data_IF_965301019449
#
_entry.id   IF_965301019449
#
_cell.length_a   1.000
_cell.length_b   1.000
_cell.length_c   1.000
_cell.angle_alpha   90.00
_cell.angle_beta   90.00
_cell.angle_gamma   90.00
#
_symmetry.space_group_name_H-M   'P 1'
#
loop_
_entity.id
_entity.type
_entity.pdbx_description
1 polymer ?
#
# COMPACT_ATOMS: atom_id res chain seq x y z
N UNK A 1 -7.76 16.31 2.51
CA UNK A 1 -9.10 15.62 2.53
C UNK A 1 -9.32 15.07 1.58
N UNK A 2 -9.47 13.31 1.88
CA UNK A 2 -9.63 12.65 1.14
C UNK A 2 -11.29 12.49 0.90
N UNK A 3 -11.32 13.01 -0.23
CA UNK A 3 -12.77 13.16 -0.60
C UNK A 3 -13.48 11.19 -1.31
N UNK A 4 -13.66 10.17 -0.66
CA UNK A 4 -14.77 9.40 -1.03
C UNK A 4 -15.55 9.46 -1.73
N UNK A 5 -15.71 9.15 -3.08
CA UNK A 5 -16.65 9.04 -4.23
C UNK A 5 -17.10 7.96 -4.58
N UNK A 6 -18.24 7.69 -4.04
CA UNK A 6 -18.80 6.48 -4.87
C UNK A 6 -18.07 4.72 -4.44
N UNK A 7 -18.64 4.04 -3.60
CA UNK A 7 -18.70 2.33 -3.39
C UNK A 7 -19.44 1.80 -4.49
N UNK A 8 -19.13 1.18 -5.80
CA UNK A 8 -19.91 0.43 -6.20
C UNK A 8 -19.43 -0.91 -5.77
N UNK A 9 -20.60 -1.82 -6.18
CA UNK A 9 -19.82 -3.39 -5.81
C UNK A 9 -18.97 -4.10 -6.73
N UNK A 10 -18.31 -3.04 -7.10
CA UNK A 10 -16.38 -3.53 -7.80
C UNK A 10 -16.07 -3.08 -7.54
N UNK A 11 -15.40 -2.06 -6.76
CA UNK A 11 -13.83 -1.16 -6.12
C UNK A 11 -14.76 0.19 -5.16
N UNK A 12 -13.75 1.12 -5.30
CA UNK A 12 -13.84 2.53 -4.48
C UNK A 12 -13.13 3.18 -5.46
N UNK A 13 -13.76 4.17 -5.77
CA UNK A 13 -13.24 5.41 -6.73
C UNK A 13 -12.65 6.15 -5.73
N UNK A 14 -11.46 6.82 -5.86
CA UNK A 14 -11.49 8.22 -4.59
C UNK A 14 -10.01 9.23 -5.85
N UNK A 15 -9.99 10.42 -5.06
CA UNK A 15 -9.25 11.58 -5.22
C UNK A 15 -8.13 11.38 -4.30
N UNK A 16 -6.71 11.63 -5.15
CA UNK A 16 -5.79 12.41 -3.69
C UNK A 16 -4.47 13.38 -5.09
N UNK A 17 -4.81 14.39 -4.24
CA UNK A 17 -4.62 15.30 -4.80
C UNK A 17 -5.33 15.92 -6.37
N UNK A 18 -4.73 15.59 -7.18
CA UNK A 18 -5.79 16.04 -9.01
C UNK A 18 -5.81 15.35 -9.39
N UNK A 19 -5.51 13.73 -8.82
CA UNK A 19 -5.59 12.58 -9.52
C UNK A 19 -6.79 12.00 -9.06
N UNK A 20 -7.51 10.94 -10.04
CA UNK A 20 -8.25 9.95 -9.82
C UNK A 20 -7.73 8.44 -9.83
N UNK A 21 -8.01 7.84 -8.59
CA UNK A 21 -7.91 6.41 -8.57
C UNK A 21 -9.15 5.73 -8.35
N UNK A 22 -8.87 4.36 -8.53
CA UNK A 22 -9.80 3.83 -8.65
C UNK A 22 -9.05 2.10 -8.07
N UNK A 23 -9.64 1.63 -6.52
CA UNK A 23 -9.52 0.40 -6.26
C UNK A 23 -10.43 -0.95 -6.35
N UNK A 24 -10.01 -2.03 -6.85
CA UNK A 24 -10.75 -3.43 -6.77
C UNK A 24 -10.62 -3.78 -5.22
N UNK A 25 -12.09 -3.79 -4.95
CA UNK A 25 -12.57 -4.08 -3.44
C UNK A 25 -12.94 -5.59 -2.92
N UNK A 26 -13.01 -6.59 -4.65
CA UNK A 26 -14.00 -7.56 -4.89
C UNK A 26 -12.85 -8.90 -4.89
N UNK A 27 -11.25 -8.39 -4.76
CA UNK A 27 -10.38 -9.75 -4.73
C UNK A 27 -9.10 -8.87 -4.16
N UNK A 28 -9.14 -8.75 -2.77
CA UNK A 28 -7.55 -8.24 -2.31
C UNK A 28 -6.57 -9.04 -2.76
N UNK A 29 -5.50 -8.43 -3.14
CA UNK A 29 -4.35 -9.10 -3.24
C UNK A 29 -3.66 -10.06 -1.81
N UNK A 30 -3.90 -9.34 -1.13
CA UNK A 30 -2.99 -9.89 -0.27
C UNK A 30 -4.19 -9.41 1.12
N UNK A 31 -4.30 -10.07 2.25
CA UNK A 31 -4.43 -9.94 3.84
C UNK A 31 -3.96 -10.02 4.70
N UNK A 32 -3.89 -9.53 5.61
CA UNK A 32 -2.02 -9.51 6.77
C UNK A 32 -3.21 -8.89 7.68
N UNK A 33 -2.92 -9.86 9.05
CA UNK A 33 -3.29 -9.63 10.26
C UNK A 33 -2.14 -8.42 10.99
N UNK A 34 -3.78 -7.71 11.61
CA UNK A 34 -2.47 -6.77 12.67
C UNK A 34 -2.38 -7.20 13.88
N UNK A 35 -1.17 -7.10 14.63
CA UNK A 35 -0.78 -7.24 15.61
C UNK A 35 -1.37 -6.03 16.67
N UNK A 36 -1.18 -6.64 17.93
CA UNK A 36 -1.93 -5.44 19.11
C UNK A 36 -0.83 -4.26 18.92
N UNK A 37 -1.76 -2.97 18.17
CA UNK A 37 -0.75 -1.91 18.22
C UNK A 37 -1.95 -0.46 18.76
N UNK A 38 -2.01 0.26 19.57
CA UNK A 38 -2.59 1.28 19.91
C UNK A 38 -3.01 2.62 18.72
N UNK A 39 -2.28 2.04 17.68
CA UNK A 39 -2.43 2.99 16.38
C UNK A 39 -3.38 3.04 15.91
N UNK A 40 -3.85 1.19 15.91
CA UNK A 40 -4.82 0.99 14.66
C UNK A 40 -5.80 1.52 15.56
N UNK A 41 -6.83 2.03 14.42
CA UNK A 41 -8.19 2.37 15.22
C UNK A 41 -9.30 1.06 14.74
N UNK A 42 -9.56 0.62 16.06
CA UNK A 42 -10.74 -0.62 15.95
C UNK A 42 -12.03 -0.61 15.52
N UNK A 43 -12.46 0.85 15.57
CA UNK A 43 -14.22 0.86 15.23
C UNK A 43 -14.41 1.19 13.95
N UNK A 44 -13.47 1.32 12.73
CA UNK A 44 -13.96 1.68 11.95
C UNK A 44 -12.94 0.84 10.37
N UNK A 45 -13.61 0.76 9.27
CA UNK A 45 -12.99 -0.13 8.15
C UNK A 45 -12.84 1.49 7.63
N UNK A 46 -11.15 1.72 7.03
CA UNK A 46 -10.83 2.92 6.36
C UNK A 46 -10.09 2.38 5.10
N UNK A 47 -10.41 3.27 4.20
CA UNK A 47 -9.03 3.05 2.86
C UNK A 47 -8.65 4.49 2.65
N UNK A 48 -7.52 3.69 2.98
CA UNK A 48 -5.64 4.17 2.60
C UNK A 48 -5.20 3.94 1.41
N UNK A 49 -4.21 5.35 1.09
CA UNK A 49 -2.90 5.08 0.07
C UNK A 49 -1.73 4.35 0.77
N UNK A 50 -1.67 2.90 0.53
CA UNK A 50 -0.35 2.61 0.80
C UNK A 50 0.86 2.06 0.22
N UNK A 51 1.92 2.31 0.34
CA UNK A 51 3.19 1.93 0.15
C UNK A 51 3.78 0.55 0.49
N UNK A 52 4.03 -0.60 -0.84
CA UNK A 52 4.91 -1.56 -0.07
C UNK A 52 6.28 -1.64 -0.70
N UNK A 53 6.91 -1.97 0.25
CA UNK A 53 8.42 -2.33 0.20
C UNK A 53 9.09 -3.50 0.49
N UNK A 54 9.67 -4.25 -0.35
CA UNK A 54 10.48 -5.50 -0.77
C UNK A 54 12.26 -5.43 -0.09
N UNK A 55 12.11 -5.20 1.24
CA UNK A 55 13.42 -5.27 1.40
C UNK A 55 14.32 -6.34 1.51
N UNK A 56 15.74 -6.90 1.00
CA UNK A 56 16.51 -7.92 0.52
C UNK A 56 17.61 -7.33 1.32
N UNK A 57 17.43 -6.49 2.42
CA UNK A 57 18.37 -6.41 3.17
C UNK A 57 18.48 -6.80 4.17
N UNK A 58 19.25 -7.27 5.07
CA UNK A 58 19.01 -7.51 7.21
C UNK A 58 19.01 -5.83 7.37
N UNK A 59 19.99 -5.07 7.00
CA UNK A 59 19.97 -3.86 7.51
C UNK A 59 19.42 -2.68 7.03
N UNK A 60 18.04 -2.05 7.36
CA UNK A 60 17.40 -1.46 5.94
C UNK A 60 18.27 -0.15 6.29
N UNK A 61 18.74 0.93 5.79
CA UNK A 61 18.85 2.09 5.72
C UNK A 61 18.00 3.39 4.88
N UNK A 62 18.67 4.76 5.12
CA UNK A 62 17.69 5.60 4.66
C UNK A 62 17.97 5.65 2.93
N UNK A 63 19.43 5.28 3.26
CA UNK A 63 19.94 5.57 1.50
C UNK A 63 18.41 4.69 0.53
N UNK A 64 18.76 2.99 1.24
CA UNK A 64 17.76 1.92 0.08
C UNK A 64 16.28 2.28 0.50
N UNK A 65 15.44 3.06 1.28
CA UNK A 65 14.15 3.85 1.22
C UNK A 65 14.08 4.75 0.05
N UNK A 66 15.49 5.58 0.09
CA UNK A 66 14.99 6.99 -0.85
C UNK A 66 15.62 6.24 -2.35
N UNK A 67 16.29 5.20 -2.73
CA UNK A 67 17.09 4.89 -3.68
C UNK A 67 15.40 4.03 -4.57
N UNK A 68 14.71 3.03 -3.51
CA UNK A 68 13.65 2.42 -3.71
C UNK A 68 12.60 3.46 -4.00
N UNK A 69 11.91 4.24 -3.58
CA UNK A 69 11.23 5.30 -3.63
C UNK A 69 10.95 6.37 -4.95
N UNK A 70 12.54 6.55 -4.95
CA UNK A 70 13.08 7.45 -6.10
C UNK A 70 12.40 6.41 -7.29
N UNK A 71 12.76 5.42 -7.26
CA UNK A 71 12.50 4.58 -7.79
C UNK A 71 11.46 4.01 -8.95
N UNK A 72 10.41 4.00 -7.42
CA UNK A 72 8.70 3.97 -7.95
C UNK A 72 8.35 5.74 -8.78
N UNK A 73 8.54 6.33 -8.00
CA UNK A 73 8.52 7.71 -8.74
C UNK A 73 8.85 8.15 -9.62
N UNK A 74 9.78 7.33 -10.53
CA UNK A 74 10.34 7.65 -11.80
C UNK A 74 9.92 6.67 -12.60
N UNK A 75 9.22 6.00 -12.47
CA UNK A 75 9.17 4.11 -12.69
C UNK A 75 7.18 3.75 -12.99
N UNK A 76 6.56 4.25 -12.39
CA UNK A 76 5.54 3.71 -11.90
C UNK A 76 4.36 4.68 -12.20
N UNK A 77 3.44 5.04 -12.87
CA UNK A 77 2.86 6.23 -13.25
C UNK A 77 1.78 6.15 -12.41
N UNK A 78 1.21 5.32 -11.65
CA UNK A 78 0.59 5.32 -10.37
C UNK A 78 0.70 5.72 -9.36
N UNK A 79 2.47 5.50 -8.61
CA UNK A 79 2.59 5.58 -7.59
C UNK A 79 2.86 7.58 -7.39
N UNK A 80 2.51 7.97 -6.32
CA UNK A 80 2.94 9.64 -5.90
C UNK A 80 2.98 9.34 -4.73
N UNK A 81 3.81 10.70 -4.19
CA UNK A 81 4.46 11.01 -2.99
C UNK A 81 2.95 10.72 -1.94
N UNK A 82 2.13 11.14 -2.27
CA UNK A 82 0.73 11.07 -1.19
C UNK A 82 0.43 9.21 -1.27
N UNK A 83 0.91 8.13 -1.24
CA UNK A 83 1.33 6.95 -0.93
C UNK A 83 2.07 6.64 0.24
N UNK A 84 3.27 7.86 0.02
CA UNK A 84 3.92 7.76 1.42
C UNK A 84 3.27 8.34 3.10
N UNK A 85 2.40 8.16 2.76
CA UNK A 85 1.37 8.30 4.17
C UNK A 85 1.24 6.90 5.29
N UNK A 86 1.34 5.92 4.48
CA UNK A 86 1.15 4.55 5.01
C UNK A 86 1.87 3.85 4.04
N UNK A 87 3.38 3.30 5.11
CA UNK A 87 4.19 2.06 4.32
C UNK A 87 4.27 0.68 5.28
N UNK A 88 3.79 -0.41 4.26
CA UNK A 88 4.26 -1.92 4.75
C UNK A 88 5.25 -2.01 4.12
N UNK A 89 6.38 -2.22 5.28
CA UNK A 89 7.81 -2.93 4.67
C UNK A 89 7.93 -4.86 4.77
N UNK A 90 8.03 -5.48 4.23
CA UNK A 90 8.53 -6.46 4.30
C UNK A 90 9.64 -7.04 3.72
N UNK A 91 10.13 -8.46 4.42
CA UNK A 91 11.48 -8.83 3.91
C UNK A 91 11.45 -10.24 3.43
N UNK A 92 11.93 -11.34 2.87
CA UNK A 92 11.89 -12.84 3.07
C UNK A 92 13.44 -13.39 3.74
N UNK A 93 14.17 -12.01 4.43
CA UNK A 93 15.10 -12.01 5.46
C UNK A 93 14.52 -12.05 6.93
N UNK A 94 15.20 -13.64 8.13
CA UNK A 94 14.89 -13.08 9.07
C UNK A 94 15.76 -12.02 9.84
N UNK A 95 15.55 -12.03 10.88
CA UNK A 95 16.00 -10.76 11.81
C UNK A 95 16.94 -9.45 11.26
N UNK A 96 15.31 -8.92 10.38
CA UNK A 96 15.46 -7.61 9.39
C UNK A 96 15.60 -6.35 10.55
N UNK A 97 16.63 -5.74 10.01
CA UNK A 97 16.19 -4.17 11.29
C UNK A 97 16.08 -2.47 10.67
N UNK A 98 15.34 -1.98 10.99
CA UNK A 98 15.71 -0.64 10.33
C UNK A 98 16.90 0.27 11.51
N UNK A 99 17.58 0.73 10.64
CA UNK A 99 18.52 1.61 11.23
C UNK A 99 17.96 3.22 11.18
N UNK A 100 19.18 3.83 12.13
CA UNK A 100 19.04 5.42 13.00
C UNK A 100 18.67 6.42 11.09
N UNK A 101 19.19 5.96 10.01
CA UNK A 101 18.80 6.89 9.02
C UNK A 101 17.58 6.16 8.32
N UNK A 102 17.22 5.07 8.34
CA UNK A 102 16.31 4.43 7.50
C UNK A 102 15.02 5.60 8.43
N UNK A 103 14.88 5.45 9.97
CA UNK A 103 13.54 6.06 10.60
C UNK A 103 13.79 7.64 10.07
N UNK A 104 14.93 8.36 10.38
CA UNK A 104 15.05 9.85 10.07
C UNK A 104 14.12 9.70 8.42
N UNK A 105 14.39 9.22 7.46
CA UNK A 105 14.02 9.37 6.08
C UNK A 105 12.59 8.86 6.29
N UNK A 106 12.00 8.27 7.16
CA UNK A 106 10.84 7.63 7.13
C UNK A 106 10.05 9.06 7.54
N UNK A 107 10.51 9.53 9.08
CA UNK A 107 9.87 10.91 9.35
C UNK A 107 10.07 11.98 8.24
N UNK A 108 11.21 12.24 7.75
CA UNK A 108 11.13 12.91 6.58
C UNK A 108 10.34 13.13 5.59
N UNK A 109 9.86 12.32 4.85
CA UNK A 109 9.27 11.28 3.88
C UNK A 109 7.51 11.51 4.44
N UNK A 110 6.96 12.16 5.57
CA UNK A 110 5.91 11.92 6.32
C UNK A 110 5.10 10.92 6.38
N UNK A 111 5.76 9.65 6.63
CA UNK A 111 5.24 8.46 7.52
C UNK A 111 4.55 8.31 8.51
N UNK A 112 3.11 8.67 8.31
CA UNK A 112 2.17 8.18 9.52
C UNK A 112 2.13 7.18 9.89
N UNK A 113 1.78 6.02 9.09
CA UNK A 113 1.83 4.84 9.60
C UNK A 113 2.77 3.74 8.72
N UNK A 114 3.43 3.13 9.71
CA UNK A 114 4.68 2.22 9.48
C UNK A 114 3.84 0.71 9.93
N UNK A 115 3.84 -0.40 8.99
CA UNK A 115 3.73 -1.41 8.80
C UNK A 115 4.96 -2.53 8.72
N UNK A 116 5.30 -3.28 9.94
CA UNK A 116 6.05 -4.34 9.66
C UNK A 116 6.10 -5.77 9.27
N UNK A 117 6.48 -6.54 8.70
CA UNK A 117 6.31 -7.84 8.92
C UNK A 117 7.10 -8.58 10.30
N UNK A 118 6.32 -8.82 11.08
CA UNK A 118 6.97 -9.41 12.64
C UNK A 118 7.50 -10.40 12.49
N UNK A 119 7.46 -11.29 11.33
CA UNK A 119 8.38 -12.93 11.68
C UNK A 119 9.83 -12.60 11.02
N UNK A 120 10.22 -10.80 9.96
CA UNK A 120 11.15 -10.85 9.44
C UNK A 120 12.14 -9.79 10.72
N UNK A 121 11.35 -8.83 11.18
CA UNK A 121 11.79 -7.68 11.75
C UNK A 121 11.82 -7.84 13.60
N UNK A 122 13.45 -8.24 13.80
CA UNK A 122 13.79 -8.41 15.61
C UNK A 122 13.43 -7.69 16.52
N UNK A 123 13.34 -6.07 15.72
CA UNK A 123 12.67 -4.96 17.22
C UNK A 123 12.08 -3.94 16.21
N UNK A 124 10.54 -4.17 16.29
CA UNK A 124 9.43 -3.33 15.97
C UNK A 124 9.68 -2.20 16.58
N UNK A 125 9.66 -1.02 16.21
CA UNK A 125 9.42 0.46 17.07
C UNK A 125 8.14 0.68 17.56
N UNK A 126 7.92 1.44 18.72
CA UNK A 126 6.93 1.27 19.58
C UNK A 126 5.82 2.23 18.38
N UNK A 127 6.11 2.76 17.91
CA UNK A 127 5.16 3.93 16.39
C UNK A 127 4.93 3.11 15.19
N UNK A 128 5.20 2.01 15.27
CA UNK A 128 5.06 0.58 13.99
C UNK A 128 4.20 -0.49 14.47
N UNK A 129 3.31 -0.57 13.56
CA UNK A 129 2.22 -1.73 13.34
C UNK A 129 3.38 -2.85 13.48
N UNK A 130 2.96 -3.98 13.94
CA UNK A 130 3.64 -5.49 13.99
C UNK A 130 2.59 -5.83 12.68
N UNK A 131 2.74 -6.38 11.64
CA UNK A 131 1.66 -7.39 10.89
C UNK A 131 2.11 -8.30 10.66
N UNK A 132 1.16 -9.49 10.72
CA UNK A 132 1.53 -11.40 10.77
C UNK A 132 0.97 -11.64 9.23
N UNK A 133 1.61 -11.98 8.49
CA UNK A 133 1.75 -12.79 7.54
C UNK A 133 1.18 -13.78 7.53
N UNK A 134 -0.04 -14.68 7.41
CA UNK A 134 -0.40 -16.22 7.57
C UNK A 134 -0.51 -16.71 6.50
N UNK A 135 0.02 -15.76 5.18
CA UNK A 135 -0.48 -16.31 3.95
C UNK A 135 1.57 -16.26 3.15
N UNK A 136 1.95 -17.42 2.72
CA UNK A 136 2.79 -17.84 1.55
C UNK A 136 2.84 -16.23 0.29
N UNK A 137 1.73 -15.70 0.63
CA UNK A 137 1.34 -14.79 -0.91
C UNK A 137 2.28 -13.72 -1.00
N UNK A 138 3.72 -13.65 -1.38
CA UNK A 138 4.78 -12.74 -1.34
C UNK A 138 3.21 -11.25 -2.34
N UNK A 139 3.54 -10.59 -1.59
CA UNK A 139 2.70 -9.36 -2.21
C UNK A 139 4.02 -8.64 -2.87
N UNK A 140 3.52 -8.02 -4.30
CA UNK A 140 4.68 -7.29 -5.15
C UNK A 140 4.84 -5.56 -4.55
N UNK A 141 5.94 -5.54 -5.00
CA UNK A 141 6.24 -4.15 -4.01
C UNK A 141 5.29 -2.98 -4.73
N UNK A 142 5.10 -1.94 -4.69
CA UNK A 142 4.00 -0.77 -5.23
C UNK A 142 2.93 -0.07 -4.79
N UNK A 143 2.67 0.80 -5.32
CA UNK A 143 0.83 1.60 -5.21
C UNK A 143 0.19 0.64 -4.37
N UNK A 144 -0.55 0.98 -3.41
CA UNK A 144 -2.13 0.14 -3.15
C UNK A 144 -2.75 1.16 -2.29
N UNK A 145 -4.25 0.49 -2.92
CA UNK A 145 -5.22 0.64 -1.77
C UNK A 145 -5.30 -0.37 -0.55
N UNK A 146 -5.14 0.00 0.57
CA UNK A 146 -4.79 -0.55 1.73
C UNK A 146 -6.60 -0.30 2.20
N UNK A 147 -7.56 -1.62 2.66
CA UNK A 147 -8.95 -1.81 3.43
C UNK A 147 -8.02 -2.06 4.53
N UNK A 148 -8.44 -0.93 5.63
CA UNK A 148 -7.68 -1.41 6.91
C UNK A 148 -8.98 -1.38 7.68
N UNK A 149 -8.99 -2.28 8.44
CA UNK A 149 -9.84 -2.55 9.65
C UNK A 149 -9.22 -2.77 11.32
N UNK A 150 -9.94 -3.49 11.67
CA UNK A 150 -9.34 -3.53 13.47
C UNK A 150 -8.20 -4.86 13.23
N UNK A 151 -8.43 -5.48 12.33
CA UNK A 151 -7.30 -6.71 12.69
C UNK A 151 -6.83 -7.08 11.14
N UNK A 152 -7.00 -6.29 10.33
CA UNK A 152 -6.52 -7.13 9.15
C UNK A 152 -5.97 -5.53 8.08
N UNK A 153 -5.10 -5.61 7.39
CA UNK A 153 -4.96 -4.72 6.24
C UNK A 153 -5.26 -5.52 4.78
N UNK A 154 -5.87 -5.29 4.23
CA UNK A 154 -6.36 -5.92 2.61
C UNK A 154 -5.38 -4.94 2.00
N UNK A 155 -4.86 -5.13 1.04
CA UNK A 155 -3.90 -4.48 -0.17
C UNK A 155 -5.13 -5.25 -1.24
N UNK A 156 -5.48 -4.00 -1.83
CA UNK A 156 -6.00 -3.57 -3.23
C UNK A 156 -5.18 -3.33 -4.07
N UNK A 157 -5.95 -3.62 -5.21
CA UNK A 157 -4.41 -3.29 -6.47
C UNK A 157 -4.96 -1.78 -7.14
N UNK A 158 -4.77 -0.78 -6.72
CA UNK A 158 -4.37 0.63 -7.70
C UNK A 158 -4.32 0.65 -8.40
N UNK A 159 -5.27 1.69 -9.06
CA UNK A 159 -5.39 1.87 -10.43
C UNK A 159 -5.31 3.45 -10.84
N UNK A 160 -4.72 4.30 -11.44
CA UNK A 160 -5.02 5.52 -12.11
C UNK A 160 -5.94 5.72 -13.18
N UNK A 161 -6.58 6.71 -12.93
CA UNK A 161 -7.87 6.50 -14.16
C UNK A 161 -7.40 8.10 -14.91
N UNK A 162 -7.61 7.97 -16.18
CA UNK A 162 -7.39 8.56 -16.89
C UNK A 162 -8.50 9.62 -17.42
N UNK A 163 -8.93 10.85 -17.66
CA UNK A 163 -10.12 11.19 -18.35
C UNK A 163 -9.76 10.65 -19.98
N UNK A 164 -10.78 10.21 -20.32
CA UNK A 164 -10.79 9.93 -21.70
C UNK A 164 -11.42 10.87 -22.95
N UNK A 165 -11.14 12.32 -22.65
CA UNK A 165 -11.57 13.61 -23.29
C UNK A 165 -12.13 13.33 -24.46
N UNK A 166 -11.32 12.59 -25.37
CA UNK A 166 -11.49 12.01 -26.88
C UNK A 166 -12.34 10.81 -27.16
N UNK A 167 -12.71 10.15 -25.70
CA UNK A 167 -13.61 8.86 -25.95
C UNK A 167 -12.79 7.73 -27.10
N UNK A 168 -11.80 8.06 -27.17
CA UNK A 168 -10.89 6.93 -27.88
C UNK A 168 -10.52 5.85 -27.26
N UNK A 169 -10.95 5.24 -26.15
CA UNK A 169 -10.88 3.95 -25.22
C UNK A 169 -12.16 3.34 -25.11
N UNK A 170 -11.91 1.70 -25.85
CA UNK A 170 -13.32 1.21 -26.25
C UNK A 170 -13.49 0.45 -25.32
N UNK A 171 -12.55 0.29 -24.14
CA UNK A 171 -12.89 -0.13 -22.56
C UNK A 171 -12.11 -0.51 -22.10
N UNK A 172 -10.96 0.07 -20.70
CA UNK A 172 -10.19 -0.68 -20.34
C UNK A 172 -10.40 -2.09 -19.50
N UNK A 173 -9.27 -2.84 -19.48
CA UNK A 173 -9.53 -3.93 -18.61
C UNK A 173 -9.29 -3.54 -17.42
N UNK A 174 -9.29 -4.87 -16.40
CA UNK A 174 -8.41 -4.69 -14.78
C UNK A 174 -8.07 -6.28 -14.56
N UNK A 175 -7.14 -6.55 -13.61
CA UNK A 175 -7.17 -8.09 -13.37
C UNK A 175 -8.36 -8.03 -11.84
N UNK A 176 -9.06 -8.81 -11.68
CA UNK A 176 -10.05 -9.14 -10.99
C UNK A 176 -9.00 -10.02 -9.55
N UNK A 177 -7.86 -10.72 -9.90
CA UNK A 177 -7.11 -11.26 -9.14
C UNK A 177 -7.85 -12.61 -8.88
N UNK A 178 -8.81 -13.23 -9.65
CA UNK A 178 -8.83 -14.75 -9.20
C UNK A 178 -8.63 -15.34 -10.72
N UNK A 179 -8.01 -14.72 -11.45
CA UNK A 179 -7.69 -15.21 -13.14
C UNK A 179 -8.71 -14.87 -13.77
N UNK A 180 -9.36 -13.35 -13.85
CA UNK A 180 -10.12 -12.90 -14.66
C UNK A 180 -9.93 -11.74 -15.14
N UNK A 181 -10.17 -10.92 -16.04
CA UNK A 181 -10.00 -9.71 -16.01
C UNK A 181 -11.40 -9.21 -16.32
N UNK A 182 -11.62 -7.87 -15.50
CA UNK A 182 -13.26 -7.03 -15.66
C UNK A 182 -12.90 -5.83 -16.44
N UNK A 183 -14.05 -5.49 -16.92
CA UNK A 183 -13.99 -4.12 -17.62
C UNK A 183 -13.82 -3.14 -16.65
N UNK A 184 -13.31 -1.88 -16.74
CA UNK A 184 -13.12 -0.39 -16.50
C UNK A 184 -14.22 0.25 -16.59
N UNK A 185 -14.84 0.50 -15.56
CA UNK A 185 -16.12 1.49 -15.76
C UNK A 185 -15.79 2.97 -16.09
N UNK A 186 -16.01 3.15 -17.31
CA UNK A 186 -16.66 4.47 -18.06
C UNK A 186 -17.04 5.61 -17.17
#
# INVERSE_FOLDING_TARGET
>A
MLNLDTTSTSGISYQMGNINYFANSRSPRSTVELGISPYVRRDATAFIPITVIAANESRITGEFLETTITSYLSRDDVFSKDFLGSIYILSPLPRVSLDKTALEYLNKAGVSYLYLNSTAFVNIPNYAVPVHSNTQQIISPGPYTAMVSATTVSFLDTYRLYEDTYRNFITGAYSSNDGRTLPSLC
#
